data_IF_546749177108
#
_entry.id   IF_546749177108
#
_cell.length_a   1.000
_cell.length_b   1.000
_cell.length_c   1.000
_cell.angle_alpha   90.00
_cell.angle_beta   90.00
_cell.angle_gamma   90.00
#
_symmetry.space_group_name_H-M   'P 1'
#
loop_
_entity.id
_entity.type
_entity.pdbx_description
1 polymer ?
#
# COMPACT_ATOMS: atom_id res chain seq x y z
N UNK A 1 -44.61 6.12 7.52
CA UNK A 1 -44.59 7.70 7.68
C UNK A 1 -44.38 8.42 6.09
N UNK A 2 -45.21 9.76 5.86
CA UNK A 2 -44.71 10.21 4.96
C UNK A 2 -43.52 10.90 4.64
N UNK A 3 -42.93 11.21 2.92
CA UNK A 3 -41.76 11.74 3.28
C UNK A 3 -41.36 13.10 3.66
N UNK A 4 -42.47 13.82 4.13
CA UNK A 4 -42.37 15.39 4.47
C UNK A 4 -42.71 14.67 5.70
N UNK A 5 -42.92 14.56 6.46
CA UNK A 5 -43.22 13.56 7.73
C UNK A 5 -41.85 13.01 8.34
N UNK A 6 -40.68 11.97 7.53
CA UNK A 6 -39.97 12.01 7.88
C UNK A 6 -38.53 13.00 7.58
N UNK A 7 -38.53 13.64 6.51
CA UNK A 7 -37.76 15.06 6.34
C UNK A 7 -37.83 15.85 7.66
N UNK A 8 -38.75 16.25 8.08
CA UNK A 8 -39.54 17.04 9.19
C UNK A 8 -38.81 16.44 10.54
N UNK A 9 -39.12 15.49 10.56
CA UNK A 9 -38.25 14.61 11.92
C UNK A 9 -36.81 14.02 11.94
N UNK A 10 -36.73 14.18 10.86
CA UNK A 10 -34.65 13.64 10.95
C UNK A 10 -34.21 15.35 11.58
N UNK A 11 -34.89 16.08 10.05
CA UNK A 11 -34.59 17.68 10.61
C UNK A 11 -34.64 18.73 12.43
N UNK A 12 -35.61 17.93 12.61
CA UNK A 12 -35.93 18.18 14.00
C UNK A 12 -34.97 18.16 15.16
N UNK A 13 -34.49 16.55 14.76
CA UNK A 13 -33.46 15.97 15.89
C UNK A 13 -32.24 16.50 14.89
N UNK A 14 -31.56 16.30 14.27
CA UNK A 14 -30.52 16.61 13.38
C UNK A 14 -30.05 18.34 14.25
N UNK A 15 -30.94 19.12 13.84
CA UNK A 15 -30.86 20.61 14.39
C UNK A 15 -30.67 20.67 15.69
N UNK A 16 -30.90 19.46 16.45
CA UNK A 16 -30.83 20.00 18.01
C UNK A 16 -29.57 19.07 18.73
N UNK A 17 -29.18 18.14 18.23
CA UNK A 17 -28.29 16.99 17.98
C UNK A 17 -27.02 17.25 16.99
N UNK A 18 -25.75 17.30 17.25
CA UNK A 18 -24.81 17.19 16.59
C UNK A 18 -24.25 15.69 16.19
N UNK A 19 -24.71 14.90 17.56
CA UNK A 19 -23.98 13.38 16.81
C UNK A 19 -24.84 13.08 16.23
N UNK A 20 -26.17 13.29 16.57
CA UNK A 20 -27.12 12.52 15.43
C UNK A 20 -27.26 13.14 13.34
N UNK A 21 -26.19 14.20 13.82
CA UNK A 21 -26.19 14.93 12.14
C UNK A 21 -25.20 14.11 11.95
N UNK A 22 -23.77 13.99 12.68
CA UNK A 22 -22.72 12.81 12.26
C UNK A 22 -22.81 11.42 11.82
N UNK A 23 -23.87 10.66 12.72
CA UNK A 23 -24.61 9.61 12.31
C UNK A 23 -25.30 9.61 11.18
N UNK A 24 -26.29 10.88 11.07
CA UNK A 24 -26.81 10.62 9.76
C UNK A 24 -25.90 10.49 8.42
N UNK A 25 -24.75 11.39 8.57
CA UNK A 25 -23.93 11.33 7.28
C UNK A 25 -23.23 10.63 7.51
N UNK A 26 -22.41 9.52 8.39
CA UNK A 26 -22.06 8.37 8.49
C UNK A 26 -22.56 7.46 7.61
N UNK A 27 -23.90 7.20 7.95
CA UNK A 27 -24.99 6.08 7.57
C UNK A 27 -24.99 5.89 5.95
N UNK A 28 -25.43 7.79 5.75
CA UNK A 28 -25.21 7.72 4.10
C UNK A 28 -24.00 7.52 3.31
N UNK A 29 -22.82 7.71 4.16
CA UNK A 29 -21.30 7.50 3.71
C UNK A 29 -21.21 6.74 3.05
N UNK A 30 -21.39 5.38 4.35
CA UNK A 30 -21.45 4.14 4.43
C UNK A 30 -21.82 3.14 3.91
N UNK A 31 -23.16 3.42 3.63
CA UNK A 31 -24.57 2.48 3.33
C UNK A 31 -24.46 0.85 3.77
N UNK A 32 -24.17 0.51 2.57
CA UNK A 32 -24.31 -0.73 3.62
C UNK A 32 -22.85 -1.47 4.37
N UNK A 33 -22.23 -0.72 4.56
CA UNK A 33 -21.02 -0.82 5.63
C UNK A 33 -21.26 -0.36 6.72
N UNK A 34 -22.35 0.31 7.19
CA UNK A 34 -22.77 1.25 8.53
C UNK A 34 -23.04 0.14 9.75
N UNK A 35 -22.25 -0.67 10.13
CA UNK A 35 -22.63 -1.75 11.21
C UNK A 35 -22.05 -0.82 12.11
N UNK A 36 -22.95 -1.14 13.60
CA UNK A 36 -22.69 -0.43 14.63
C UNK A 36 -21.30 -0.30 15.31
N UNK A 37 -19.95 -1.20 14.93
CA UNK A 37 -18.59 -0.31 15.03
C UNK A 37 -18.44 0.38 14.22
N UNK A 38 -18.95 0.48 13.17
CA UNK A 38 -18.35 0.71 12.09
C UNK A 38 -18.67 2.69 12.60
N UNK A 39 -20.02 2.60 12.59
CA UNK A 39 -20.51 3.95 12.62
C UNK A 39 -19.59 4.41 14.49
N UNK A 40 -19.75 3.59 15.62
CA UNK A 40 -18.88 4.01 16.58
C UNK A 40 -17.74 4.28 16.57
N UNK A 41 -16.88 3.38 15.97
CA UNK A 41 -15.49 3.88 15.46
C UNK A 41 -15.14 5.09 14.84
N UNK A 42 -16.00 5.53 13.97
CA UNK A 42 -15.59 6.82 12.96
C UNK A 42 -16.87 7.33 13.91
N UNK A 43 -17.55 7.80 14.77
CA UNK A 43 -18.30 8.98 15.76
C UNK A 43 -16.86 9.55 16.64
N UNK A 44 -16.35 8.09 17.40
CA UNK A 44 -15.24 8.69 18.37
C UNK A 44 -13.97 9.47 18.04
N UNK A 45 -13.86 8.63 16.55
CA UNK A 45 -12.78 9.77 15.93
C UNK A 45 -13.11 11.04 15.76
N UNK A 46 -14.24 11.57 15.33
CA UNK A 46 -14.63 12.90 15.08
C UNK A 46 -15.00 13.75 15.90
N UNK A 47 -15.69 12.84 17.15
CA UNK A 47 -16.18 13.65 18.56
C UNK A 47 -15.11 13.59 19.64
N UNK A 48 -14.02 12.91 19.70
CA UNK A 48 -13.32 12.42 21.03
C UNK A 48 -13.68 11.50 21.47
N UNK A 49 -12.51 10.36 22.54
CA UNK A 49 -12.51 9.53 23.35
C UNK A 49 -13.48 8.97 24.21
N UNK A 50 -14.01 8.21 24.64
CA UNK A 50 -15.35 7.92 25.71
C UNK A 50 -16.42 8.17 25.22
N UNK A 51 -16.96 8.74 24.38
CA UNK A 51 -18.25 8.85 23.19
C UNK A 51 -18.81 7.47 22.60
N UNK A 52 -18.37 6.12 23.25
CA UNK A 52 -18.76 4.83 22.58
C UNK A 52 -20.29 4.80 23.26
N UNK A 53 -20.37 4.96 24.40
CA UNK A 53 -21.70 4.78 24.82
C UNK A 53 -23.04 5.90 24.55
N UNK A 54 -22.31 7.00 24.50
CA UNK A 54 -23.37 7.78 23.60
C UNK A 54 -23.60 8.02 22.14
N UNK A 55 -22.58 7.09 21.57
CA UNK A 55 -23.19 6.91 20.04
C UNK A 55 -23.85 6.08 19.69
N UNK A 56 -23.75 4.69 20.98
CA UNK A 56 -24.70 3.94 20.67
C UNK A 56 -26.21 3.80 21.32
N UNK A 57 -26.37 4.99 22.15
CA UNK A 57 -27.57 4.81 22.88
C UNK A 57 -28.33 6.23 22.17
N UNK A 58 -27.23 6.72 21.10
CA UNK A 58 -28.17 7.66 20.28
C UNK A 58 -28.25 6.61 18.62
N UNK A 59 -27.64 5.51 18.52
CA UNK A 59 -28.00 4.89 17.24
C UNK A 59 -29.10 3.95 17.60
N UNK A 60 -29.32 3.47 18.95
CA UNK A 60 -30.75 2.71 19.51
C UNK A 60 -32.00 3.71 19.44
N UNK A 61 -31.79 5.11 19.82
CA UNK A 61 -32.65 6.11 19.77
C UNK A 61 -33.07 6.19 18.40
N UNK A 62 -32.50 7.06 17.21
CA UNK A 62 -32.36 7.20 16.03
C UNK A 62 -33.05 6.02 15.57
N UNK A 63 -32.96 4.61 15.97
CA UNK A 63 -33.68 3.39 14.87
C UNK A 63 -34.92 3.36 15.70
N UNK A 64 -35.11 3.74 16.86
CA UNK A 64 -36.57 3.56 17.88
C UNK A 64 -37.45 4.91 17.01
N UNK A 65 -36.94 5.71 16.75
CA UNK A 65 -37.75 7.20 16.18
C UNK A 65 -37.83 6.73 14.66
N UNK A 66 -37.31 5.41 14.02
CA UNK A 66 -37.62 5.15 13.08
C UNK A 66 -36.64 5.92 11.71
N UNK A 67 -35.76 6.90 12.39
CA UNK A 67 -34.53 8.04 11.52
C UNK A 67 -33.97 6.52 10.72
N UNK A 68 -33.24 5.49 11.43
CA UNK A 68 -32.60 4.46 10.88
C UNK A 68 -33.44 3.11 10.71
N UNK A 69 -33.47 2.20 9.50
CA UNK A 69 -34.04 0.93 9.51
C UNK A 69 -32.59 0.20 10.10
N UNK A 70 -32.85 -1.36 10.25
CA UNK A 70 -31.76 -2.31 9.97
C UNK A 70 -31.26 -3.18 9.14
N UNK A 71 -30.49 -3.36 8.18
CA UNK A 71 -30.73 -4.17 6.87
C UNK A 71 -30.33 -5.60 7.49
N UNK A 72 -30.23 -6.64 6.25
CA UNK A 72 -30.24 -7.59 6.79
C UNK A 72 -28.81 -8.38 6.95
N UNK A 73 -28.06 -7.66 7.19
CA UNK A 73 -27.12 -7.89 8.19
C UNK A 73 -26.01 -7.28 9.09
N UNK A 74 -27.16 -7.14 9.79
CA UNK A 74 -27.06 -5.94 11.45
C UNK A 74 -26.62 -4.23 10.73
N UNK A 75 -26.49 -4.13 9.68
CA UNK A 75 -26.02 -2.58 9.45
C UNK A 75 -27.54 -1.28 9.29
N UNK A 76 -26.79 -0.39 9.67
CA UNK A 76 -28.03 0.58 9.90
C UNK A 76 -28.07 1.41 8.06
N UNK A 77 -29.66 1.59 8.36
CA UNK A 77 -29.90 1.70 6.68
C UNK A 77 -31.02 2.93 7.00
N UNK A 78 -31.22 3.69 5.37
CA UNK A 78 -32.19 4.92 5.34
C UNK A 78 -33.17 3.29 5.14
N UNK A 79 -34.70 4.49 6.18
CA UNK A 79 -35.76 3.52 5.53
C UNK A 79 -36.07 3.59 4.13
N UNK A 80 -36.97 2.33 3.75
CA UNK A 80 -36.96 2.69 2.70
C UNK A 80 -37.99 3.38 2.20
N UNK A 81 -38.29 4.15 0.97
CA UNK A 81 -39.11 4.92 0.45
C UNK A 81 -38.69 6.22 1.07
N UNK A 82 -37.79 6.50 1.56
CA UNK A 82 -37.49 8.03 2.18
C UNK A 82 -35.74 8.18 1.29
N UNK A 83 -34.95 7.85 0.89
CA UNK A 83 -33.76 7.67 0.44
C UNK A 83 -33.12 9.28 -0.16
N UNK A 84 -34.22 9.87 -1.10
CA UNK A 84 -33.85 11.02 -1.39
C UNK A 84 -34.16 12.36 -0.52
N UNK A 85 -34.93 12.37 0.79
CA UNK A 85 -34.98 13.22 2.00
C UNK A 85 -33.87 12.66 2.80
N UNK A 86 -33.51 11.52 2.82
CA UNK A 86 -32.59 11.30 3.18
C UNK A 86 -31.17 11.56 2.57
N UNK A 87 -30.14 11.02 1.45
CA UNK A 87 -29.19 11.56 0.89
C UNK A 87 -29.27 13.61 0.85
N UNK A 88 -30.43 14.03 0.54
CA UNK A 88 -30.97 15.48 0.34
C UNK A 88 -30.38 16.25 1.72
N UNK A 89 -30.73 15.38 2.95
CA UNK A 89 -29.84 15.92 4.75
C UNK A 89 -29.00 15.28 4.94
N UNK A 90 -28.17 14.43 4.57
CA UNK A 90 -27.01 14.14 4.94
C UNK A 90 -25.70 14.57 4.21
N UNK A 91 -26.38 14.96 2.56
CA UNK A 91 -25.46 15.22 2.02
C UNK A 91 -25.04 17.12 3.13
N UNK A 92 -25.80 17.61 3.07
CA UNK A 92 -25.33 18.88 4.09
C UNK A 92 -24.68 18.79 5.64
N UNK A 93 -24.41 17.71 6.25
CA UNK A 93 -23.47 17.24 7.07
C UNK A 93 -22.28 16.39 7.17
N UNK A 94 -22.09 16.48 5.87
CA UNK A 94 -20.80 15.80 5.61
C UNK A 94 -19.65 16.91 5.28
N UNK A 95 -18.60 16.79 6.32
CA UNK A 95 -17.60 18.00 6.19
C UNK A 95 -16.75 18.21 5.37
N UNK A 96 -16.55 19.33 4.71
CA UNK A 96 -16.04 19.37 3.67
C UNK A 96 -14.03 18.90 3.89
N UNK A 97 -13.60 17.65 2.68
CA UNK A 97 -12.72 17.01 2.77
C UNK A 97 -11.64 17.67 3.02
N UNK A 98 -10.19 17.44 3.48
CA UNK A 98 -9.35 18.04 2.87
C UNK A 98 -9.16 17.54 1.55
N UNK A 99 -7.81 18.28 1.31
CA UNK A 99 -6.88 18.24 0.06
C UNK A 99 -6.15 16.86 0.65
N UNK A 100 -5.87 16.13 -0.53
CA UNK A 100 -5.14 14.52 -0.27
C UNK A 100 -3.77 15.15 -0.14
N UNK A 101 -3.15 16.21 -1.68
CA UNK A 101 -2.32 16.75 -1.89
C UNK A 101 -1.36 17.45 -1.04
N UNK A 102 -2.81 18.10 0.15
CA UNK A 102 -2.23 19.18 1.12
C UNK A 102 -1.82 18.64 2.57
N UNK A 103 -2.20 17.42 2.57
CA UNK A 103 -2.16 16.32 3.89
C UNK A 103 -0.68 15.35 3.47
N UNK A 104 -0.99 15.32 2.07
CA UNK A 104 0.82 14.87 1.72
C UNK A 104 1.94 15.62 1.74
N UNK A 105 1.65 16.38 1.45
CA UNK A 105 2.59 17.70 1.77
C UNK A 105 3.17 18.02 3.40
N UNK A 106 1.93 17.83 4.20
CA UNK A 106 2.19 18.70 5.14
C UNK A 106 3.13 17.36 6.46
N UNK A 107 2.68 16.11 5.98
CA UNK A 107 2.99 15.02 6.38
C UNK A 107 5.05 14.33 5.76
N UNK A 108 5.24 15.00 4.54
CA UNK A 108 6.14 15.63 3.85
C UNK A 108 7.23 16.46 4.93
N UNK A 109 6.13 17.53 5.11
CA UNK A 109 7.48 18.58 5.77
C UNK A 109 7.74 18.27 7.21
N UNK A 110 6.34 17.42 8.04
CA UNK A 110 6.50 16.59 9.35
C UNK A 110 7.79 15.44 9.60
N UNK A 111 8.04 14.99 8.30
CA UNK A 111 8.96 13.68 8.26
C UNK A 111 8.18 12.55 8.58
N UNK A 112 6.49 12.71 8.50
CA UNK A 112 5.65 11.88 9.25
C UNK A 112 6.08 10.59 8.38
N UNK A 113 6.79 9.51 8.41
CA UNK A 113 6.90 8.42 7.24
C UNK A 113 5.77 7.49 8.06
N UNK A 114 5.20 7.35 8.99
CA UNK A 114 4.07 6.33 8.84
C UNK A 114 2.77 6.68 8.70
N UNK A 115 2.91 8.18 8.44
CA UNK A 115 1.43 8.79 8.15
C UNK A 115 1.37 8.56 6.25
N UNK A 116 2.76 8.61 6.13
CA UNK A 116 2.99 8.93 4.34
C UNK A 116 2.34 7.46 4.08
N UNK A 117 3.26 6.31 4.71
CA UNK A 117 3.32 4.93 4.73
C UNK A 117 1.56 4.64 4.72
N UNK A 118 0.59 5.04 5.57
CA UNK A 118 -0.93 4.79 5.72
C UNK A 118 -0.92 5.59 4.52
N UNK A 119 -0.93 6.75 3.92
CA UNK A 119 -1.94 7.17 2.91
C UNK A 119 -1.72 6.68 1.74
N UNK A 120 -0.24 6.18 1.45
CA UNK A 120 0.00 5.53 0.04
C UNK A 120 -0.64 3.85 0.31
N UNK A 121 -0.68 3.00 1.31
CA UNK A 121 -1.33 2.00 1.21
C UNK A 121 -2.65 1.70 0.67
N UNK A 122 -3.26 3.29 1.43
CA UNK A 122 -5.01 3.36 1.15
C UNK A 122 -5.06 3.77 -0.45
N UNK A 123 -4.21 4.61 -0.97
CA UNK A 123 -4.23 4.76 -2.28
C UNK A 123 -4.07 3.49 -3.09
N UNK A 124 -2.95 2.70 -2.69
CA UNK A 124 -2.95 1.46 -3.33
C UNK A 124 -3.71 0.24 -3.45
N UNK A 125 -4.38 0.03 -2.63
CA UNK A 125 -4.97 -1.02 -1.95
C UNK A 125 -6.79 -0.57 -2.81
N UNK A 126 -7.34 -1.77 -3.37
CA UNK A 126 -8.65 -1.62 -3.72
C UNK A 126 -9.59 -2.02 -2.63
N UNK A 127 -11.24 -1.59 -2.41
CA UNK A 127 -11.58 -1.73 -1.28
C UNK A 127 -12.00 -3.15 -1.50
N UNK A 128 -11.79 -4.11 -2.49
CA UNK A 128 -11.87 -5.65 -2.96
C UNK A 128 -10.66 -6.03 -2.60
N UNK A 129 -10.15 -6.36 -1.06
CA UNK A 129 -9.30 -7.23 -0.63
C UNK A 129 -9.21 -8.43 -1.27
N UNK A 130 -8.15 -9.40 -0.98
CA UNK A 130 -8.01 -10.90 -1.54
C UNK A 130 -9.00 -11.58 -0.98
N UNK A 131 -9.11 -12.76 -1.38
CA UNK A 131 -10.03 -13.41 -0.86
C UNK A 131 -9.13 -13.93 0.52
N UNK A 132 -10.05 -13.65 1.63
CA UNK A 132 -9.63 -14.67 2.90
C UNK A 132 -9.25 -13.49 3.85
N UNK A 133 -8.99 -12.27 3.59
CA UNK A 133 -8.02 -11.30 4.44
C UNK A 133 -8.33 -9.93 3.47
N UNK A 134 -8.99 -8.62 4.62
CA UNK A 134 -9.88 -7.61 4.47
C UNK A 134 -8.76 -6.41 4.21
N UNK A 135 -9.12 -5.58 2.94
CA UNK A 135 -8.17 -4.25 2.86
C UNK A 135 -7.90 -3.91 4.12
N UNK A 136 -8.46 -3.56 5.10
CA UNK A 136 -8.23 -3.00 6.39
C UNK A 136 -7.16 -3.66 7.40
N UNK A 137 -7.81 -5.16 7.49
CA UNK A 137 -6.49 -5.92 8.17
C UNK A 137 -4.64 -5.48 7.42
N UNK A 138 -4.74 -5.74 5.84
CA UNK A 138 -3.57 -5.87 5.71
C UNK A 138 -2.73 -4.30 5.80
N UNK A 139 -3.78 -2.83 5.80
CA UNK A 139 -3.13 -1.63 6.40
C UNK A 139 -2.61 -2.10 7.78
N UNK A 140 -3.36 -2.78 8.60
CA UNK A 140 -3.47 -2.74 10.31
C UNK A 140 -2.05 -3.58 10.12
N UNK A 141 -1.92 -4.53 9.73
CA UNK A 141 -0.42 -5.49 9.82
C UNK A 141 0.15 -4.81 8.91
N UNK A 142 0.44 -4.16 8.15
CA UNK A 142 2.15 -3.51 7.42
C UNK A 142 2.33 -2.54 8.36
N UNK A 143 1.35 -1.64 8.60
CA UNK A 143 1.71 -1.01 9.51
C UNK A 143 2.33 -0.96 11.31
N UNK A 144 1.41 -2.08 11.64
CA UNK A 144 1.51 -2.78 12.88
C UNK A 144 2.96 -3.04 12.63
N UNK A 145 4.18 -4.18 12.05
CA UNK A 145 4.73 -4.91 11.43
C UNK A 145 6.10 -3.61 11.00
N UNK A 146 5.76 -2.12 10.69
CA UNK A 146 6.82 -1.08 10.37
C UNK A 146 7.12 -0.85 11.52
N UNK A 147 5.84 0.08 12.23
CA UNK A 147 5.88 1.26 13.12
C UNK A 147 5.49 0.85 14.35
N UNK A 148 4.97 -0.70 14.89
CA UNK A 148 4.57 -0.82 16.10
C UNK A 148 2.25 -0.62 16.04
N UNK A 149 1.58 -1.51 16.34
CA UNK A 149 0.23 -1.44 16.44
C UNK A 149 0.13 -0.01 16.96
N UNK A 150 0.40 0.52 18.23
CA UNK A 150 -0.18 1.87 18.50
C UNK A 150 0.03 3.16 17.83
N UNK A 151 0.99 3.27 16.59
CA UNK A 151 1.42 4.12 15.77
C UNK A 151 0.17 3.52 14.63
N UNK A 152 -0.34 2.53 14.32
CA UNK A 152 -1.56 2.42 13.49
C UNK A 152 -3.04 2.84 14.36
N UNK A 153 -2.87 2.61 15.16
CA UNK A 153 -4.55 2.91 16.18
C UNK A 153 -4.25 4.81 15.93
N UNK A 154 -3.38 5.33 16.19
CA UNK A 154 -3.36 7.08 16.63
C UNK A 154 -3.14 7.41 15.04
N UNK A 155 -2.82 6.75 13.74
CA UNK A 155 -3.25 7.20 12.28
C UNK A 155 -4.34 6.93 12.42
N UNK A 156 -5.02 6.00 12.56
CA UNK A 156 -6.46 5.63 12.14
C UNK A 156 -7.42 6.53 12.44
N UNK A 157 -7.25 7.05 14.43
CA UNK A 157 -7.76 7.50 14.34
C UNK A 157 -7.60 9.13 14.21
N UNK A 158 -6.34 9.37 13.84
CA UNK A 158 -6.42 11.02 13.54
C UNK A 158 -7.11 11.08 11.89
N UNK A 159 -6.41 9.87 11.19
CA UNK A 159 -7.20 10.59 10.18
C UNK A 159 -8.86 10.51 9.80
N UNK A 160 -9.11 9.51 10.29
CA UNK A 160 -10.84 9.74 10.47
C UNK A 160 -11.35 11.01 11.29
N UNK A 161 -10.82 11.89 12.31
CA UNK A 161 -11.17 12.49 12.87
C UNK A 161 -10.30 13.91 11.79
N UNK A 162 -9.84 14.21 11.28
CA UNK A 162 -9.29 15.03 10.04
C UNK A 162 -10.46 15.17 8.57
N UNK A 163 -11.46 13.82 9.02
CA UNK A 163 -12.38 13.47 7.74
C UNK A 163 -11.32 13.26 6.45
N UNK A 164 -9.91 12.26 6.29
CA UNK A 164 -9.24 12.17 5.45
C UNK A 164 -9.86 11.10 4.55
N UNK A 165 -10.29 9.54 5.63
CA UNK A 165 -10.65 8.40 5.67
C UNK A 165 -11.57 8.12 6.78
N UNK A 166 -12.85 6.81 6.20
CA UNK A 166 -13.58 6.54 7.06
C UNK A 166 -13.32 4.72 6.91
N UNK A 167 -14.01 4.70 7.86
CA UNK A 167 -13.82 2.98 8.90
C UNK A 167 -15.22 2.10 8.34
N UNK A 168 -14.91 0.80 7.24
CA UNK A 168 -16.55 0.68 7.12
C UNK A 168 -16.30 -0.97 7.39
N UNK A 169 -17.24 -1.60 7.82
CA UNK A 169 -17.44 -2.84 7.69
C UNK A 169 -18.72 -3.46 7.84
N UNK A 170 -19.29 -4.53 6.71
CA UNK A 170 -20.15 -5.16 6.61
C UNK A 170 -20.60 -6.49 6.84
N UNK A 171 -19.82 -6.89 7.21
CA UNK A 171 -19.52 -8.59 7.82
C UNK A 171 -17.99 -8.31 8.56
N UNK A 172 -18.05 -9.67 9.58
CA UNK A 172 -17.11 -9.76 9.91
C UNK A 172 -15.16 -10.23 8.68
N UNK A 173 -15.81 -10.36 7.18
CA UNK A 173 -14.51 -10.30 6.41
C UNK A 173 -15.02 -9.22 5.23
N UNK A 174 -15.41 -8.49 5.72
CA UNK A 174 -15.21 -6.81 4.86
C UNK A 174 -15.16 -5.81 5.66
N UNK A 175 -14.24 -5.21 6.02
CA UNK A 175 -13.40 -4.23 6.74
C UNK A 175 -12.45 -3.62 5.49
N UNK A 176 -13.00 -2.08 5.45
CA UNK A 176 -11.61 -1.23 4.88
C UNK A 176 -11.36 0.25 5.71
N UNK A 177 -10.45 0.51 5.40
CA UNK A 177 -10.23 2.23 5.69
C UNK A 177 -10.18 2.53 3.88
N UNK A 178 -11.13 3.78 3.86
CA UNK A 178 -11.48 4.20 2.26
C UNK A 178 -10.87 5.50 2.99
N UNK A 179 -10.51 6.23 1.88
CA UNK A 179 -9.80 7.42 1.98
C UNK A 179 -11.04 8.12 0.87
N UNK A 180 -11.87 8.91 1.45
CA UNK A 180 -13.06 10.03 0.97
C UNK A 180 -12.91 10.19 -0.77
N UNK A 181 -14.05 10.55 -1.65
CA UNK A 181 -13.77 10.58 -2.96
C UNK A 181 -13.26 11.76 -2.68
N UNK A 182 -11.95 11.67 -3.14
CA UNK A 182 -11.17 12.87 -4.25
C UNK A 182 -11.23 12.70 -5.49
N UNK A 183 -11.24 13.16 -6.27
CA UNK A 183 -11.10 13.64 -7.75
C UNK A 183 -9.79 12.80 -8.18
N UNK A 184 -9.29 12.30 -9.30
CA UNK A 184 -8.99 11.44 -9.86
C UNK A 184 -7.54 12.15 -10.27
N UNK A 185 -7.51 13.80 -10.74
CA UNK A 185 -6.76 14.94 -10.60
C UNK A 185 -5.78 14.53 -8.59
N UNK A 186 -6.59 14.76 -8.28
CA UNK A 186 -6.31 15.01 -6.70
C UNK A 186 -5.10 13.83 -6.19
N UNK A 187 -5.92 12.66 -6.91
CA UNK A 187 -5.07 11.52 -6.31
C UNK A 187 -4.13 11.43 -6.95
N UNK A 188 -4.04 11.89 -8.20
CA UNK A 188 -2.43 11.48 -9.04
C UNK A 188 -1.73 12.63 -8.05
N UNK A 189 -1.79 13.64 -8.37
CA UNK A 189 -0.93 14.49 -7.57
C UNK A 189 -0.60 13.84 -6.65
N UNK A 190 -1.17 13.79 -5.43
CA UNK A 190 -0.84 13.17 -3.75
C UNK A 190 0.22 11.59 -4.63
N UNK A 191 -0.50 10.91 -5.23
CA UNK A 191 0.34 10.07 -5.92
C UNK A 191 2.33 10.27 -6.51
N UNK A 192 2.40 11.52 -7.31
CA UNK A 192 3.30 11.90 -7.75
C UNK A 192 4.07 12.48 -6.78
N UNK A 193 3.34 13.57 -5.38
CA UNK A 193 4.49 13.95 -4.78
C UNK A 193 4.62 12.72 -3.42
N UNK A 194 3.83 11.91 -3.51
CA UNK A 194 4.49 10.49 -2.79
C UNK A 194 5.69 9.54 -3.47
N UNK A 195 5.74 9.58 -4.73
CA UNK A 195 7.26 8.68 -5.21
C UNK A 195 7.89 9.87 -5.23
N UNK A 196 7.66 11.17 -6.06
CA UNK A 196 8.96 12.27 -5.69
C UNK A 196 10.06 12.18 -4.20
N UNK A 197 8.35 12.21 -3.40
CA UNK A 197 9.37 11.83 -1.85
C UNK A 197 10.21 10.84 -1.82
N UNK A 198 9.60 9.70 -2.05
CA UNK A 198 10.38 8.21 -1.92
C UNK A 198 11.10 8.09 -2.42
N UNK A 199 11.42 8.47 -4.06
CA UNK A 199 12.72 8.68 -4.61
C UNK A 199 13.42 9.15 -4.46
N UNK A 200 13.55 10.78 -3.80
CA UNK A 200 14.49 11.52 -3.09
C UNK A 200 15.07 10.09 -1.66
N UNK A 201 14.39 9.88 -0.68
CA UNK A 201 15.04 9.41 0.11
C UNK A 201 15.50 7.94 -0.40
N UNK A 202 15.27 7.30 -1.11
CA UNK A 202 15.85 6.13 -1.53
C UNK A 202 17.26 6.04 -2.34
N UNK A 203 17.16 7.86 -3.17
CA UNK A 203 18.16 7.89 -3.70
C UNK A 203 19.31 8.13 -2.45
N UNK A 204 18.76 8.64 -1.39
CA UNK A 204 19.61 9.33 -0.24
C UNK A 204 20.54 7.67 0.11
N UNK A 205 20.11 6.59 -0.08
CA UNK A 205 20.64 5.50 0.60
C UNK A 205 22.06 5.34 0.32
N UNK A 206 23.02 5.41 0.93
CA UNK A 206 24.54 5.64 0.55
C UNK A 206 24.92 4.18 -0.73
N UNK A 207 24.18 3.11 -0.08
CA UNK A 207 24.42 1.48 -0.89
C UNK A 207 24.17 1.97 -2.24
N UNK A 208 22.78 3.13 -3.26
CA UNK A 208 23.03 3.16 -4.27
C UNK A 208 23.87 3.06 -5.02
N UNK A 209 24.65 4.06 -5.32
CA UNK A 209 25.72 4.76 -5.79
C UNK A 209 26.70 3.55 -6.13
N UNK A 210 26.93 3.08 -4.40
CA UNK A 210 27.78 2.13 -4.50
C UNK A 210 27.70 1.17 -5.41
N UNK A 211 26.28 0.58 -5.18
CA UNK A 211 25.60 -1.03 -5.85
C UNK A 211 25.73 -0.01 -7.82
N UNK A 212 25.19 0.83 -7.80
CA UNK A 212 25.03 1.37 -9.27
C UNK A 212 26.97 1.57 -10.04
N UNK A 213 27.56 1.68 -9.25
CA UNK A 213 29.49 1.51 -9.65
C UNK A 213 29.40 -0.18 -9.72
N UNK A 214 29.03 -0.80 -8.87
CA UNK A 214 29.37 -2.57 -8.55
C UNK A 214 28.80 -2.75 -9.85
N UNK A 215 27.38 -2.44 -10.34
CA UNK A 215 26.55 -3.32 -11.82
C UNK A 215 27.54 -2.51 -12.74
N UNK A 216 28.04 -1.73 -12.79
CA UNK A 216 28.73 -0.64 -14.09
C UNK A 216 30.07 -1.40 -14.07
N UNK A 217 30.69 -2.19 -13.09
CA UNK A 217 32.09 -2.94 -12.81
C UNK A 217 31.63 -4.24 -13.51
N UNK A 218 30.28 -5.06 -13.49
CA UNK A 218 29.82 -6.37 -13.31
C UNK A 218 29.85 -6.12 -15.03
N UNK A 219 29.32 -4.99 -16.09
CA UNK A 219 29.24 -4.77 -16.84
C UNK A 219 30.03 -4.70 -17.90
N UNK A 220 30.98 -4.20 -17.39
CA UNK A 220 31.95 -3.81 -18.08
C UNK A 220 33.03 -4.72 -18.61
N UNK A 221 33.23 -5.60 -17.54
CA UNK A 221 33.65 -6.83 -17.13
C UNK A 221 33.51 -8.07 -18.12
N UNK A 222 31.72 -8.20 -18.48
CA UNK A 222 31.05 -9.06 -18.46
C UNK A 222 31.83 -8.72 -20.46
N UNK A 223 31.67 -7.61 -20.70
CA UNK A 223 31.92 -6.63 -22.15
C UNK A 223 32.97 -6.94 -22.27
N UNK A 224 34.39 -7.25 -21.56
CA UNK A 224 35.64 -7.46 -22.23
C UNK A 224 35.50 -8.84 -21.75
N UNK A 225 35.21 -9.72 -21.22
CA UNK A 225 35.46 -11.26 -21.46
C UNK A 225 34.39 -11.77 -22.96
N UNK A 226 33.42 -11.61 -23.02
CA UNK A 226 33.06 -11.62 -25.08
C UNK A 226 33.76 -10.72 -25.73
N UNK A 227 34.39 -9.40 -25.42
CA UNK A 227 35.02 -8.85 -26.13
C UNK A 227 36.13 -10.00 -27.03
N UNK A 228 37.31 -10.65 -25.85
CA UNK A 228 37.78 -11.25 -26.12
C UNK A 228 36.90 -12.95 -26.86
N UNK A 229 36.09 -13.13 -26.63
CA UNK A 229 35.31 -14.18 -27.16
C UNK A 229 34.27 -13.82 -28.63
N UNK A 230 34.50 -12.59 -28.48
CA UNK A 230 33.45 -12.13 -29.91
C UNK A 230 34.03 -12.69 -31.67
N UNK A 231 35.66 -12.55 -31.33
CA UNK A 231 36.32 -12.74 -32.31
C UNK A 231 36.23 -14.20 -32.83
N UNK A 232 35.85 -15.39 -31.75
CA UNK A 232 35.20 -16.52 -32.33
C UNK A 232 33.70 -17.13 -32.47
N UNK A 233 32.96 -15.95 -31.86
CA UNK A 233 31.46 -16.11 -31.98
C UNK A 233 30.71 -15.75 -33.51
N UNK A 234 31.66 -13.98 -33.15
CA UNK A 234 31.26 -13.65 -34.70
C UNK A 234 31.16 -14.69 -36.05
N UNK A 235 32.17 -15.31 -36.07
CA UNK A 235 32.44 -16.45 -37.15
C UNK A 235 31.13 -17.50 -36.84
N UNK A 236 30.51 -17.86 -35.79
CA UNK A 236 30.08 -19.00 -35.56
C UNK A 236 28.77 -18.82 -35.98
N UNK A 237 28.03 -17.78 -35.58
CA UNK A 237 26.47 -17.69 -35.50
C UNK A 237 25.60 -16.45 -36.53
N UNK A 238 26.74 -16.10 -37.94
CA UNK A 238 26.10 -14.91 -38.77
C UNK A 238 25.47 -13.90 -37.96
N UNK A 239 25.44 -13.35 -36.81
CA UNK A 239 24.82 -12.00 -36.15
C UNK A 239 25.95 -10.68 -36.79
N UNK A 240 25.23 -9.63 -36.85
CA UNK A 240 25.52 -8.56 -37.06
C UNK A 240 26.87 -8.07 -35.61
N UNK A 241 27.62 -7.40 -35.87
CA UNK A 241 28.30 -6.86 -34.38
C UNK A 241 27.94 -6.16 -33.92
N UNK A 242 26.94 -5.10 -34.29
CA UNK A 242 25.46 -4.42 -33.24
C UNK A 242 24.48 -5.84 -32.33
N UNK A 243 23.76 -6.34 -33.30
CA UNK A 243 23.55 -7.30 -32.10
C UNK A 243 24.08 -7.53 -31.09
N UNK A 244 25.14 -8.24 -31.35
CA UNK A 244 25.79 -8.70 -30.11
C UNK A 244 26.11 -7.85 -29.76
N UNK A 245 26.53 -6.32 -29.48
CA UNK A 245 26.48 -6.00 -28.58
C UNK A 245 25.38 -5.42 -27.56
N UNK A 246 24.26 -5.43 -28.72
CA UNK A 246 22.80 -4.77 -28.10
C UNK A 246 22.28 -6.39 -26.90
N UNK A 247 22.65 -6.95 -26.83
CA UNK A 247 22.02 -8.36 -26.38
C UNK A 247 23.43 -8.83 -25.42
N UNK A 248 24.12 -8.41 -24.70
CA UNK A 248 25.23 -8.85 -24.26
C UNK A 248 25.57 -8.17 -23.02
N UNK A 249 25.10 -7.05 -22.37
CA UNK A 249 25.08 -6.77 -21.24
C UNK A 249 24.35 -5.38 -21.01
N UNK A 250 23.83 -5.13 -19.93
CA UNK A 250 22.63 -4.33 -20.38
C UNK A 250 21.87 -3.97 -18.92
N UNK A 251 22.00 -2.70 -17.74
CA UNK A 251 21.30 -2.28 -17.03
C UNK A 251 20.26 -0.88 -17.81
N UNK A 252 19.12 -1.19 -16.97
CA UNK A 252 18.26 -0.07 -17.27
C UNK A 252 18.21 1.35 -16.62
N UNK A 253 18.92 1.31 -15.22
CA UNK A 253 18.87 2.21 -14.44
C UNK A 253 17.93 1.98 -13.66
N UNK A 254 18.28 2.76 -12.29
CA UNK A 254 16.39 3.08 -11.18
C UNK A 254 15.52 3.93 -12.02
N UNK A 255 14.81 3.38 -11.73
CA UNK A 255 12.89 4.11 -11.82
C UNK A 255 12.50 3.92 -10.86
N UNK A 256 11.42 4.74 -10.29
CA UNK A 256 10.61 5.09 -9.34
C UNK A 256 9.12 3.73 -10.06
N UNK A 257 9.19 2.70 -9.24
CA UNK A 257 7.80 2.26 -9.68
C UNK A 257 6.38 2.88 -9.61
N UNK A 258 5.88 2.93 -10.61
CA UNK A 258 4.47 3.78 -10.18
C UNK A 258 3.53 3.03 -9.56
N UNK A 259 3.28 2.05 -9.40
CA UNK A 259 2.30 1.13 -8.74
C UNK A 259 2.95 0.61 -7.58
N UNK A 260 4.48 0.70 -6.94
CA UNK A 260 5.14 0.24 -5.93
C UNK A 260 5.93 1.53 -5.60
N UNK A 261 6.42 1.26 -3.96
CA UNK A 261 6.92 2.53 -3.19
C UNK A 261 8.57 1.67 -3.36
N UNK A 262 9.05 1.46 -4.62
CA UNK A 262 10.38 0.92 -4.55
C UNK A 262 11.41 1.32 -6.02
N UNK A 263 12.54 1.71 -5.53
CA UNK A 263 13.53 1.53 -6.99
C UNK A 263 13.20 0.38 -8.00
N UNK A 264 13.19 0.35 -9.20
CA UNK A 264 13.22 -1.00 -10.09
C UNK A 264 14.16 -0.58 -10.81
N UNK A 265 14.96 -2.24 -11.28
CA UNK A 265 15.84 -1.48 -11.97
C UNK A 265 15.47 -3.32 -12.94
N UNK A 266 16.17 -3.18 -14.28
CA UNK A 266 16.84 -4.23 -14.85
C UNK A 266 18.11 -4.62 -14.86
N UNK A 267 18.66 -5.98 -14.79
CA UNK A 267 20.37 -6.12 -15.10
C UNK A 267 20.34 -7.39 -16.22
N UNK A 268 20.40 -7.28 -16.84
CA UNK A 268 20.69 -8.45 -17.77
C UNK A 268 22.15 -8.12 -18.51
N UNK A 269 22.97 -9.53 -18.14
CA UNK A 269 24.48 -10.06 -18.85
C UNK A 269 24.42 -11.54 -19.00
N UNK A 270 25.16 -11.59 -20.23
CA UNK A 270 25.15 -12.92 -20.91
C UNK A 270 23.54 -13.72 -21.53
N UNK A 271 23.43 -14.37 -20.63
CA UNK A 271 22.28 -14.76 -20.81
C UNK A 271 21.33 -14.87 -19.56
N UNK A 272 21.64 -14.46 -18.83
CA UNK A 272 21.20 -14.31 -17.27
C UNK A 272 20.32 -12.87 -16.81
N UNK A 273 19.39 -12.61 -16.46
CA UNK A 273 18.55 -11.63 -15.81
C UNK A 273 18.00 -11.84 -14.08
N UNK A 274 18.64 -10.46 -14.07
CA UNK A 274 17.99 -10.31 -12.30
C UNK A 274 17.24 -8.85 -12.93
N UNK A 275 15.76 -8.82 -11.66
CA UNK A 275 15.26 -7.70 -11.44
C UNK A 275 15.22 -7.50 -10.09
N UNK A 276 16.16 -5.94 -10.05
CA UNK A 276 16.73 -5.19 -9.12
C UNK A 276 15.68 -4.48 -7.78
N UNK A 277 14.81 -4.70 -6.84
CA UNK A 277 14.17 -3.97 -5.91
C UNK A 277 14.92 -3.04 -5.03
N UNK A 278 15.08 -1.84 -4.97
CA UNK A 278 15.55 -1.28 -3.58
C UNK A 278 14.72 -0.85 -2.90
N UNK A 279 14.34 -1.32 -1.69
CA UNK A 279 13.40 -1.04 -0.86
C UNK A 279 13.74 -0.64 1.17
N UNK A 280 13.97 -0.09 1.86
CA UNK A 280 13.73 -0.48 3.10
C UNK A 280 13.40 -1.33 3.67
N UNK A 281 11.93 -1.78 3.54
CA UNK A 281 11.19 -3.22 3.43
C UNK A 281 11.22 -4.34 2.44
N UNK A 282 10.70 -5.60 2.88
CA UNK A 282 10.69 -6.38 1.35
C UNK A 282 8.98 -5.92 1.64
N UNK A 283 8.93 -5.20 -0.04
CA UNK A 283 7.26 -4.38 -0.06
C UNK A 283 6.44 -5.77 -0.24
N UNK A 284 5.73 -5.72 0.59
CA UNK A 284 4.48 -6.73 0.44
C UNK A 284 3.55 -7.07 -0.86
N UNK A 285 3.51 -5.76 -1.75
CA UNK A 285 3.25 -5.68 -3.07
C UNK A 285 3.67 -6.45 -3.93
N UNK A 286 4.93 -6.34 -3.99
CA UNK A 286 5.98 -7.11 -4.74
C UNK A 286 5.80 -8.72 -5.01
N UNK A 287 5.84 -8.62 -3.50
CA UNK A 287 5.40 -10.19 -3.27
C UNK A 287 4.06 -10.97 -3.89
N UNK A 288 2.91 -9.87 -4.06
CA UNK A 288 2.05 -10.51 -5.20
C UNK A 288 2.26 -10.41 -6.23
N UNK A 289 2.82 -9.54 -6.92
CA UNK A 289 3.05 -9.27 -8.22
C UNK A 289 4.64 -10.37 -8.93
N UNK A 290 4.43 -11.36 -9.01
CA UNK A 290 6.05 -11.82 -9.13
C UNK A 290 6.33 -12.04 -10.75
N UNK A 291 7.78 -11.30 -11.01
CA UNK A 291 7.57 -11.15 -12.39
C UNK A 291 8.82 -12.58 -12.85
N UNK A 292 7.99 -13.12 -14.34
CA UNK A 292 9.05 -14.59 -14.47
C UNK A 292 10.64 -14.33 -14.47
N UNK A 293 11.64 -13.33 -13.87
CA UNK A 293 12.94 -13.30 -13.59
C UNK A 293 13.20 -13.15 -12.25
N UNK A 294 14.44 -13.96 -11.74
CA UNK A 294 14.64 -13.75 -10.44
C UNK A 294 14.64 -12.37 -9.81
N UNK A 295 14.21 -12.34 -8.69
CA UNK A 295 14.13 -10.70 -8.11
C UNK A 295 14.94 -10.62 -7.06
N UNK A 296 16.11 -9.48 -6.96
CA UNK A 296 16.48 -9.24 -5.95
C UNK A 296 16.62 -8.15 -5.27
N UNK A 297 16.01 -8.00 -4.12
CA UNK A 297 15.45 -7.26 -3.01
C UNK A 297 17.38 -6.85 -2.50
N UNK A 298 17.39 -5.39 -2.41
CA UNK A 298 18.10 -4.72 -2.31
C UNK A 298 18.02 -3.95 -0.78
N UNK A 299 18.05 -4.10 0.64
CA UNK A 299 17.63 -3.24 1.81
C UNK A 299 18.72 -3.30 2.84
N UNK A 300 18.12 -2.05 2.95
CA UNK A 300 19.14 -1.26 4.14
C UNK A 300 19.28 -2.54 5.72
N UNK A 301 18.29 -3.43 5.95
CA UNK A 301 18.34 -4.10 7.23
C UNK A 301 17.91 -5.69 6.91
N UNK A 302 18.28 -6.39 7.59
CA UNK A 302 17.85 -7.78 6.87
C UNK A 302 16.32 -8.00 7.75
N UNK A 303 15.33 -8.20 6.93
CA UNK A 303 13.66 -8.19 7.34
C UNK A 303 13.58 -9.45 8.36
N UNK A 304 12.84 -8.55 9.20
CA UNK A 304 12.65 -10.04 10.77
C UNK A 304 12.33 -11.32 9.83
N UNK A 305 11.52 -11.21 8.76
CA UNK A 305 10.23 -12.37 8.12
C UNK A 305 11.51 -13.49 7.32
N UNK A 306 12.68 -13.16 7.55
CA UNK A 306 13.69 -13.94 6.19
C UNK A 306 13.83 -15.40 6.51
N UNK A 307 13.89 -15.67 7.63
CA UNK A 307 13.85 -17.22 7.92
C UNK A 307 12.03 -17.71 8.46
N UNK A 308 10.67 -16.88 7.95
CA UNK A 308 10.19 -17.07 7.57
C UNK A 308 9.40 -17.18 6.31
N UNK A 309 9.98 -16.88 4.86
CA UNK A 309 9.24 -16.41 4.00
C UNK A 309 8.64 -17.63 3.80
N UNK A 310 8.62 -18.77 4.10
CA UNK A 310 7.56 -19.27 3.50
C UNK A 310 5.85 -19.47 3.80
N UNK A 311 6.01 -18.47 5.25
CA UNK A 311 4.77 -18.44 5.57
C UNK A 311 4.43 -16.84 5.28
N UNK A 312 4.76 -15.86 5.07
CA UNK A 312 5.22 -14.65 4.17
C UNK A 312 4.29 -14.96 2.75
N UNK A 313 4.81 -15.67 2.08
CA UNK A 313 3.87 -16.22 0.46
C UNK A 313 3.01 -17.76 0.85
N UNK A 314 2.51 -17.84 1.58
CA UNK A 314 1.23 -18.67 1.96
C UNK A 314 0.58 -18.78 1.25
N UNK A 315 -0.60 -17.39 1.10
CA UNK A 315 -1.54 -17.36 0.03
C UNK A 315 -0.44 -16.62 -1.34
N UNK A 316 0.32 -16.62 -1.28
CA UNK A 316 0.60 -15.89 -2.65
C UNK A 316 1.00 -16.93 -3.67
N UNK A 317 0.60 -16.18 -4.91
CA UNK A 317 0.42 -17.03 -6.22
C UNK A 317 1.77 -16.13 -7.04
N UNK A 318 2.42 -16.72 -7.94
CA UNK A 318 2.83 -18.42 -7.25
C UNK A 318 3.58 -18.72 -6.06
N UNK A 319 3.27 -20.22 -5.57
CA UNK A 319 3.86 -20.21 -4.60
C UNK A 319 5.40 -19.70 -3.89
N UNK A 320 5.66 -20.00 -2.78
CA UNK A 320 7.09 -19.39 -2.44
C UNK A 320 8.21 -19.94 -3.32
N UNK A 321 8.02 -21.98 -3.17
CA UNK A 321 9.02 -22.74 -3.89
C UNK A 321 9.05 -22.13 -5.26
N UNK A 322 7.99 -21.75 -6.07
CA UNK A 322 7.84 -21.67 -7.45
C UNK A 322 8.33 -20.17 -7.94
N UNK A 323 9.02 -19.48 -6.88
CA UNK A 323 9.74 -18.17 -7.17
C UNK A 323 11.22 -18.03 -6.67
N UNK A 324 11.82 -17.27 -7.90
CA UNK A 324 13.26 -16.91 -7.35
C UNK A 324 13.64 -15.67 -6.77
N UNK A 325 13.28 -16.19 -5.59
CA UNK A 325 13.74 -14.53 -4.92
C UNK A 325 15.19 -14.45 -4.14
N UNK A 326 15.81 -13.02 -3.88
CA UNK A 326 17.11 -12.77 -2.95
C UNK A 326 16.88 -11.55 -2.19
N UNK A 327 17.69 -11.62 -1.23
CA UNK A 327 17.24 -10.67 -0.44
C UNK A 327 18.79 -10.23 0.14
N UNK A 328 19.32 -9.17 -0.05
CA UNK A 328 20.46 -8.47 0.08
C UNK A 328 20.60 -7.02 0.99
N UNK A 329 21.74 -7.58 1.74
CA UNK A 329 21.75 -6.62 2.47
C UNK A 329 23.36 -6.50 2.54
N UNK A 330 23.72 -4.75 1.66
CA UNK A 330 25.09 -4.75 1.18
C UNK A 330 26.24 -4.68 2.15
N UNK A 331 27.13 -5.16 1.73
CA UNK A 331 28.41 -5.62 3.03
C UNK A 331 28.32 -6.80 4.32
N UNK A 332 26.85 -7.16 3.97
CA UNK A 332 26.15 -7.59 5.73
C UNK A 332 26.24 -9.31 4.99
N UNK A 333 24.81 -9.72 4.43
CA UNK A 333 24.09 -10.97 4.27
C UNK A 333 23.62 -10.68 3.32
N UNK A 334 23.37 -12.39 2.27
CA UNK A 334 22.56 -12.41 1.51
C UNK A 334 21.88 -13.36 1.40
N UNK A 335 20.56 -13.48 1.48
CA UNK A 335 19.83 -14.70 0.92
C UNK A 335 19.48 -15.15 -0.57
N UNK A 336 19.08 -16.21 -0.87
CA UNK A 336 18.63 -16.82 -2.34
C UNK A 336 18.01 -18.27 -2.25
N UNK A 337 16.61 -18.42 -2.68
CA UNK A 337 16.07 -19.68 -3.09
C UNK A 337 16.69 -20.17 -4.82
N UNK A 338 17.58 -19.43 -5.35
CA UNK A 338 17.97 -19.76 -6.52
C UNK A 338 19.37 -19.77 -6.30
N UNK A 339 20.45 -20.54 -7.04
CA UNK A 339 21.07 -20.31 -8.05
C UNK A 339 21.72 -19.92 -9.46
N UNK A 340 22.26 -18.85 -9.28
CA UNK A 340 22.51 -18.03 -10.63
C UNK A 340 24.42 -17.50 -10.77
N UNK A 341 24.25 -17.70 -11.89
CA UNK A 341 25.74 -17.36 -11.99
C UNK A 341 25.74 -15.45 -11.55
N UNK A 342 24.80 -14.48 -12.42
CA UNK A 342 25.03 -12.94 -12.12
C UNK A 342 24.63 -12.52 -10.57
N UNK A 343 23.49 -13.24 -10.15
CA UNK A 343 23.70 -13.51 -8.76
C UNK A 343 24.90 -13.19 -7.77
N UNK A 344 25.51 -14.66 -8.09
CA UNK A 344 26.62 -14.82 -7.39
C UNK A 344 27.94 -13.56 -7.58
N UNK A 345 27.96 -13.09 -9.10
CA UNK A 345 28.82 -12.23 -9.44
C UNK A 345 28.35 -11.17 -8.79
N UNK A 346 27.14 -10.32 -8.59
CA UNK A 346 26.70 -9.67 -7.73
C UNK A 346 26.72 -9.09 -6.48
N UNK A 347 26.79 -10.46 -5.38
CA UNK A 347 27.00 -10.39 -4.14
C UNK A 347 28.73 -10.49 -3.34
N UNK A 348 29.34 -11.23 -4.32
CA UNK A 348 30.17 -10.90 -4.05
C UNK A 348 30.98 -9.71 -4.64
N UNK A 349 30.80 -8.51 -5.09
CA UNK A 349 30.90 -7.43 -5.14
C UNK A 349 30.60 -6.51 -4.12
N UNK A 350 29.54 -6.88 -3.61
CA UNK A 350 28.85 -6.64 -2.17
C UNK A 350 29.10 -6.59 -1.29
N UNK A 351 30.83 -7.38 -1.15
CA UNK A 351 31.17 -7.51 -0.09
C UNK A 351 30.70 -8.32 1.03
N UNK A 352 30.10 -9.60 0.05
CA UNK A 352 28.90 -11.12 0.98
C UNK A 352 30.01 -12.54 0.49
N UNK A 353 30.74 -12.84 0.72
CA UNK A 353 31.13 -14.00 0.82
C UNK A 353 30.41 -15.45 1.20
N UNK A 354 29.20 -15.14 1.33
CA UNK A 354 28.50 -16.25 1.18
C UNK A 354 26.75 -15.98 1.02
N UNK A 355 26.37 -16.58 -0.04
CA UNK A 355 24.95 -16.30 0.27
C UNK A 355 24.39 -17.77 1.07
N UNK A 356 23.19 -17.40 1.73
CA UNK A 356 22.74 -18.43 2.89
C UNK A 356 21.39 -18.93 2.22
N UNK A 357 20.88 -20.44 2.26
CA UNK A 357 19.74 -20.36 1.96
C UNK A 357 18.34 -19.96 2.93
N UNK A 358 17.02 -19.66 2.90
CA UNK A 358 16.00 -18.99 3.59
C UNK A 358 15.68 -19.56 4.22
#
# INVERSE_FOLDING_TARGET
MKPEEYKNLVLGITEKDEGARILQGLVYLLKEYASEEALTKNFVALQGEGKEEECKDLLKTLHRKRVFGIGPYDEYICPAGHEKDFEEIALDYLKAQPKLSAIVKAEVDAGNNAALTMIELMLKMSTHGLPGVTQYEFIKADISDMFSPEVFQALETDFIAKNLCVYGQRAPRHEFLWLYHQTDDERKAAQDMLIEFREKELYKMPQIKEFEGLIGEVIAESQEEQKAKKEGLARWAEFSQEQVDAVSAHFSGFTMDEDFVVLNANLYVDRDTLHLVITDKLSRYVIREWKDQPVVFVTEKLPKCVQNLSRVFEDAYPCYEERKLAIVVPNEVAYANFDQKLFSRLIARLGIEKCLEF
#
